data_IF_244455834643
#
_entry.id   IF_244455834643
#
_cell.length_a   1.000
_cell.length_b   1.000
_cell.length_c   1.000
_cell.angle_alpha   90.00
_cell.angle_beta   90.00
_cell.angle_gamma   90.00
#
_symmetry.space_group_name_H-M   'P 1'
#
loop_
_entity.id
_entity.type
_entity.pdbx_description
1 polymer ?
#
# COMPACT_ATOMS: atom_id res chain seq x y z
N UNK A 1 13.62 9.69 28.55
CA UNK A 1 13.71 11.06 27.25
C UNK A 1 12.16 11.07 26.45
N UNK A 2 11.41 12.04 26.64
CA UNK A 2 10.25 11.90 25.64
C UNK A 2 10.28 11.52 24.19
N UNK A 3 10.29 10.75 24.32
CA UNK A 3 9.63 10.18 22.60
C UNK A 3 8.60 11.28 22.27
N UNK A 4 8.50 12.49 21.76
CA UNK A 4 8.12 13.38 20.69
C UNK A 4 7.53 12.25 19.70
N UNK A 5 6.70 11.20 19.86
CA UNK A 5 6.13 11.03 18.31
C UNK A 5 5.51 12.84 17.79
N UNK A 6 6.46 12.92 16.97
CA UNK A 6 6.55 13.87 16.29
C UNK A 6 5.33 13.47 15.13
N UNK A 7 3.97 13.28 15.21
CA UNK A 7 3.21 13.50 14.71
C UNK A 7 3.07 14.39 13.41
N UNK A 8 3.68 13.55 12.27
CA UNK A 8 4.12 14.46 10.96
C UNK A 8 2.27 14.65 10.56
N UNK A 9 1.68 16.34 10.42
CA UNK A 9 0.71 16.19 10.11
C UNK A 9 -0.10 15.28 8.46
N UNK A 10 -0.68 14.71 8.39
CA UNK A 10 -1.41 14.80 6.94
C UNK A 10 -1.10 15.15 6.08
N UNK A 11 -0.67 17.02 5.96
CA UNK A 11 -0.18 17.13 4.89
C UNK A 11 1.23 17.14 4.79
N UNK A 12 2.01 17.60 5.73
CA UNK A 12 3.41 17.09 6.07
C UNK A 12 3.98 15.71 5.29
N UNK A 13 2.98 14.37 5.83
CA UNK A 13 3.16 13.71 5.17
C UNK A 13 3.22 12.67 3.35
N UNK A 14 1.95 13.80 3.19
CA UNK A 14 1.81 13.46 2.15
C UNK A 14 2.78 14.14 1.28
N UNK A 15 3.52 15.17 1.39
CA UNK A 15 4.10 15.71 0.94
C UNK A 15 6.05 14.79 0.08
N UNK A 16 5.99 14.06 1.70
CA UNK A 16 7.23 13.31 2.07
C UNK A 16 6.55 11.82 1.02
N UNK A 17 5.90 12.18 1.22
CA UNK A 17 4.98 10.73 0.71
C UNK A 17 5.01 10.90 -1.08
N UNK A 18 4.60 11.99 -1.45
CA UNK A 18 5.08 12.93 -2.74
C UNK A 18 6.44 12.61 -3.33
N UNK A 19 7.65 13.26 -2.77
CA UNK A 19 9.18 13.00 -2.67
C UNK A 19 9.29 11.82 -3.11
N UNK A 20 8.55 10.32 -2.36
CA UNK A 20 9.32 9.06 -2.44
C UNK A 20 8.69 8.57 -3.72
N UNK A 21 7.41 8.85 -3.62
CA UNK A 21 6.51 8.13 -5.07
C UNK A 21 7.07 8.27 -6.23
N UNK A 22 8.07 9.73 -5.93
CA UNK A 22 8.59 10.13 -7.68
C UNK A 22 10.21 9.37 -7.48
N UNK A 23 10.46 9.25 -7.12
CA UNK A 23 12.03 8.53 -5.95
C UNK A 23 12.31 7.29 -6.46
N UNK A 24 10.86 6.58 -5.96
CA UNK A 24 10.62 5.15 -6.46
C UNK A 24 10.51 4.87 -7.83
N UNK A 25 9.42 5.66 -8.43
CA UNK A 25 8.65 5.48 -9.46
C UNK A 25 10.15 5.66 -10.31
N UNK A 26 10.74 6.75 -10.54
CA UNK A 26 12.17 7.06 -11.65
C UNK A 26 13.44 6.07 -11.37
N UNK A 27 13.20 5.07 -9.91
CA UNK A 27 14.44 4.09 -9.84
C UNK A 27 13.82 3.34 -10.91
N UNK A 28 12.48 2.84 -10.52
CA UNK A 28 11.99 1.27 -11.51
C UNK A 28 11.85 1.81 -12.67
N UNK A 29 11.73 3.15 -13.80
CA UNK A 29 11.98 3.16 -14.78
C UNK A 29 12.82 3.34 -15.41
N UNK A 30 14.56 3.68 -14.65
CA UNK A 30 15.98 3.50 -14.97
C UNK A 30 16.16 2.16 -14.58
N UNK A 31 15.67 1.56 -13.77
CA UNK A 31 16.14 -0.13 -13.83
C UNK A 31 15.76 -0.79 -14.73
N UNK A 32 14.28 -0.22 -15.77
CA UNK A 32 14.27 -0.56 -17.08
C UNK A 32 12.46 -1.06 -17.05
N UNK A 33 11.97 -0.69 -16.11
CA UNK A 33 10.59 -1.05 -15.84
C UNK A 33 9.87 -0.35 -16.46
N UNK A 34 8.51 -1.27 -17.11
CA UNK A 34 7.51 -0.63 -18.52
C UNK A 34 6.37 0.60 -17.70
N UNK A 35 6.72 2.03 -17.81
CA UNK A 35 5.85 2.92 -17.46
C UNK A 35 4.16 2.74 -18.00
N UNK A 36 4.26 1.92 -19.05
CA UNK A 36 3.08 1.75 -19.73
C UNK A 36 2.26 0.19 -19.32
N UNK A 37 3.08 -0.48 -18.43
CA UNK A 37 2.09 -2.01 -17.91
C UNK A 37 1.42 -1.18 -16.49
N UNK A 38 0.31 -2.32 -15.93
CA UNK A 38 -0.31 -2.12 -14.92
C UNK A 38 0.04 -3.28 -13.79
N UNK A 39 0.82 -1.60 -12.88
CA UNK A 39 0.98 -2.51 -11.86
C UNK A 39 0.08 -2.25 -10.82
N UNK A 40 0.29 -3.20 -9.93
CA UNK A 40 -0.95 -3.51 -8.59
C UNK A 40 0.35 -2.78 -7.35
N UNK A 41 -0.56 -1.30 -7.08
CA UNK A 41 -0.30 -0.54 -5.71
C UNK A 41 -0.79 -1.04 -4.83
N UNK A 42 -0.15 -1.92 -3.91
CA UNK A 42 -0.56 -2.46 -2.87
C UNK A 42 -0.38 -0.89 -1.35
N UNK A 43 -1.35 -0.91 -0.83
CA UNK A 43 -1.38 0.21 0.53
C UNK A 43 -1.82 -0.93 2.01
N UNK A 44 -0.77 -0.80 2.59
CA UNK A 44 -0.58 -1.35 3.65
C UNK A 44 -1.67 -0.35 5.07
N UNK A 45 -2.39 -1.13 5.99
CA UNK A 45 -2.91 -0.47 6.80
C UNK A 45 -3.28 -1.18 8.56
N UNK A 46 -2.83 -0.37 9.56
CA UNK A 46 -3.67 -1.13 10.91
C UNK A 46 -4.02 -0.69 11.57
N UNK A 47 -4.53 -1.77 12.18
CA UNK A 47 -5.92 -0.81 13.34
C UNK A 47 -5.85 -1.22 14.82
N UNK A 48 -5.98 -0.79 15.82
CA UNK A 48 -6.71 -1.44 16.93
C UNK A 48 -7.59 -2.17 16.86
N UNK A 49 -8.92 -1.33 16.44
CA UNK A 49 -9.90 -1.99 16.43
C UNK A 49 -10.20 -2.58 15.17
N UNK A 50 -11.23 -4.01 15.20
CA UNK A 50 -11.39 -4.67 13.85
C UNK A 50 -12.82 -4.02 13.08
N UNK A 51 -13.36 -3.00 14.15
CA UNK A 51 -14.62 -2.06 13.64
C UNK A 51 -14.53 -1.23 13.01
N UNK A 52 -12.97 -0.50 13.44
CA UNK A 52 -12.47 0.56 12.48
C UNK A 52 -11.95 0.32 11.15
N UNK A 53 -11.23 -0.86 11.35
CA UNK A 53 -10.11 -1.62 10.13
C UNK A 53 -11.72 -2.26 8.84
N UNK A 54 -12.63 -2.81 9.42
CA UNK A 54 -14.10 -3.03 8.69
C UNK A 54 -14.38 -2.37 7.68
N UNK A 55 -14.46 -1.23 8.45
CA UNK A 55 -15.11 0.27 8.07
C UNK A 55 -14.53 1.14 7.24
N UNK A 56 -13.17 0.81 7.30
CA UNK A 56 -12.16 1.45 6.49
C UNK A 56 -11.77 0.66 5.17
N UNK A 57 -11.40 -0.71 5.14
CA UNK A 57 -11.43 -1.72 3.86
C UNK A 57 -13.56 -1.44 2.76
N UNK A 58 -14.33 -1.50 4.10
CA UNK A 58 -15.35 -1.34 2.72
C UNK A 58 -15.21 -0.11 2.58
N UNK A 59 -14.76 0.90 2.94
CA UNK A 59 -14.83 1.86 2.03
C UNK A 59 -13.98 2.26 0.84
N UNK A 60 -12.40 1.87 1.31
CA UNK A 60 -11.36 1.36 0.21
C UNK A 60 -11.95 0.72 -0.81
N UNK A 61 -13.08 -0.61 -0.54
CA UNK A 61 -13.65 -1.41 -1.53
C UNK A 61 -14.42 -0.61 -2.76
N UNK A 62 -15.48 0.41 -1.86
CA UNK A 62 -16.46 1.28 -2.17
C UNK A 62 -15.81 2.60 -3.46
N UNK A 63 -13.84 2.96 -2.58
CA UNK A 63 -13.11 3.91 -3.64
C UNK A 63 -12.67 2.63 -5.04
N UNK A 64 -13.05 1.90 -5.29
CA UNK A 64 -12.52 0.83 -6.12
C UNK A 64 -11.12 0.31 -5.96
N UNK A 65 -10.43 0.10 -4.57
CA UNK A 65 -9.38 -0.73 -4.36
C UNK A 65 -10.22 -1.71 -4.12
N UNK A 66 -8.83 -3.13 -4.50
CA UNK A 66 -9.43 -4.31 -3.64
C UNK A 66 -8.82 -4.52 -2.74
N UNK A 67 -9.42 -4.55 -1.63
CA UNK A 67 -9.20 -5.41 -0.08
C UNK A 67 -9.09 -6.75 0.05
N UNK A 68 -7.95 -6.85 0.29
CA UNK A 68 -7.39 -8.53 1.04
C UNK A 68 -7.82 -8.96 2.45
N UNK A 69 -7.85 -9.64 2.53
CA UNK A 69 -8.18 -10.53 4.01
C UNK A 69 -7.66 -9.65 5.45
N UNK A 70 -8.08 -9.22 6.08
CA UNK A 70 -7.28 -9.00 7.03
C UNK A 70 -6.85 -10.05 8.44
N UNK A 71 -5.59 -9.30 8.08
CA UNK A 71 -4.50 -10.37 9.37
C UNK A 71 -4.34 -9.91 10.81
N UNK A 72 -3.89 -10.69 11.70
CA UNK A 72 -3.59 -10.27 13.23
C UNK A 72 -2.22 -10.04 12.98
N UNK A 73 -1.41 -8.99 12.80
CA UNK A 73 -0.33 -8.76 13.11
C UNK A 73 0.19 -8.52 14.72
N UNK A 74 1.26 -8.21 14.92
CA UNK A 74 1.99 -8.13 16.44
C UNK A 74 3.16 -7.13 16.36
N UNK A 75 2.56 -5.62 17.11
CA UNK A 75 3.49 -4.19 17.00
C UNK A 75 4.83 -4.95 17.97
N UNK A 76 5.56 -3.93 17.49
CA UNK A 76 7.44 -3.98 18.52
C UNK A 76 6.65 -4.12 19.92
N UNK A 77 5.33 -3.96 20.39
CA UNK A 77 5.37 -3.78 21.71
C UNK A 77 4.92 -4.92 22.41
N UNK A 78 4.88 -6.09 21.22
CA UNK A 78 3.73 -7.11 21.36
C UNK A 78 2.28 -6.81 21.60
N UNK A 79 1.73 -6.26 21.07
CA UNK A 79 0.01 -5.87 21.25
C UNK A 79 -0.29 -6.31 19.25
N UNK A 80 -1.58 -7.02 19.93
CA UNK A 80 -2.23 -7.28 18.60
C UNK A 80 -2.76 -6.20 17.61
N UNK A 81 -2.25 -6.03 16.86
CA UNK A 81 -2.89 -5.27 15.73
C UNK A 81 -3.84 -5.70 14.87
N UNK A 82 -4.53 -5.35 14.05
CA UNK A 82 -5.21 -5.94 12.86
C UNK A 82 -4.50 -5.19 11.64
N UNK A 83 -3.94 -5.62 10.65
CA UNK A 83 -3.72 -5.20 9.43
C UNK A 83 -4.65 -5.78 8.29
N UNK A 84 -4.72 -4.96 7.25
CA UNK A 84 -5.20 -4.70 5.82
C UNK A 84 -4.35 -4.49 4.81
N UNK A 85 -4.63 -4.96 3.55
CA UNK A 85 -3.75 -4.41 2.24
C UNK A 85 -5.15 -4.14 1.38
N UNK A 86 -4.79 -2.93 0.88
CA UNK A 86 -6.11 -2.82 -0.57
C UNK A 86 -5.04 -2.28 -1.74
N UNK A 87 -5.52 -2.92 -2.84
CA UNK A 87 -4.68 -3.17 -4.14
C UNK A 87 -5.04 -2.56 -5.35
N UNK A 88 -4.67 -1.74 -6.17
CA UNK A 88 -5.48 -1.00 -7.04
C UNK A 88 -4.57 -1.27 -8.38
N UNK A 89 -4.99 -1.59 -9.39
CA UNK A 89 -4.22 -1.80 -10.86
C UNK A 89 -4.00 0.23 -11.19
N UNK A 90 -2.75 0.47 -11.59
CA UNK A 90 -2.46 1.60 -12.19
C UNK A 90 -1.17 1.46 -12.76
N UNK A 91 -1.08 2.57 -13.82
CA UNK A 91 0.17 2.44 -14.65
C UNK A 91 1.70 3.34 -13.24
N UNK A 92 2.45 3.00 -13.45
CA UNK A 92 3.42 4.04 -13.10
C UNK A 92 3.55 5.40 -13.24
N UNK A 93 2.19 5.75 -12.80
CA UNK A 93 2.14 7.49 -12.30
C UNK A 93 2.02 7.85 -11.07
N UNK A 94 3.09 8.95 -10.77
CA UNK A 94 3.46 9.66 -9.56
C UNK A 94 2.26 10.56 -9.15
N UNK A 95 1.36 11.01 -10.29
CA UNK A 95 0.09 11.83 -10.04
C UNK A 95 -1.09 10.98 -9.51
N UNK A 96 -1.42 9.36 -9.78
CA UNK A 96 -2.32 8.88 -10.14
C UNK A 96 -1.93 8.14 -8.44
N UNK A 97 -0.60 7.36 -8.14
CA UNK A 97 -0.10 7.21 -6.67
C UNK A 97 -0.65 8.01 -5.58
N UNK A 98 0.05 9.35 -6.05
CA UNK A 98 -0.15 10.27 -5.22
C UNK A 98 -1.77 10.52 -4.59
N UNK A 99 -2.51 10.52 -5.78
CA UNK A 99 -4.29 10.81 -5.37
C UNK A 99 -4.86 10.07 -4.59
N UNK A 100 -4.28 8.21 -4.92
CA UNK A 100 -4.75 7.63 -4.45
C UNK A 100 -4.01 7.14 -2.52
N UNK A 101 -2.76 7.86 -2.75
CA UNK A 101 -2.03 7.61 -1.01
C UNK A 101 -2.96 8.74 -0.40
N UNK A 102 -3.05 9.66 -0.88
CA UNK A 102 -4.04 11.34 -0.48
C UNK A 102 -5.82 10.93 -0.02
N UNK A 103 -6.57 10.08 -0.83
CA UNK A 103 -7.52 9.43 -0.50
C UNK A 103 -7.91 8.24 0.81
N UNK A 104 -6.37 7.75 0.78
CA UNK A 104 -6.18 6.56 1.41
C UNK A 104 -5.91 7.22 2.77
N UNK A 105 -4.77 7.57 3.13
CA UNK A 105 -4.65 8.47 4.32
C UNK A 105 -5.70 9.90 5.15
N UNK A 106 -6.50 9.98 4.12
CA UNK A 106 -8.21 10.62 4.66
C UNK A 106 -8.63 9.94 5.32
N UNK A 107 -8.94 8.61 4.56
CA UNK A 107 -10.00 7.26 4.93
C UNK A 107 -8.90 7.38 6.22
N UNK A 108 -7.72 7.26 6.41
CA UNK A 108 -7.28 6.65 7.32
C UNK A 108 -7.41 7.27 9.27
N UNK A 109 -7.19 8.43 8.61
CA UNK A 109 -7.77 9.34 9.60
C UNK A 109 -9.13 9.89 9.99
N UNK A 110 -10.39 10.14 9.20
CA UNK A 110 -11.30 9.40 8.85
C UNK A 110 -11.78 8.59 9.99
N UNK A 111 -11.45 7.27 9.68
CA UNK A 111 -11.75 5.90 10.33
C UNK A 111 -10.59 5.57 11.27
N UNK A 112 -10.11 6.79 12.27
CA UNK A 112 -9.31 6.65 13.54
C UNK A 112 -8.00 5.33 12.92
N UNK A 113 -7.47 4.46 12.07
CA UNK A 113 -6.87 3.90 11.56
C UNK A 113 -5.99 4.55 11.04
N UNK A 114 -4.66 3.73 10.95
CA UNK A 114 -2.55 3.38 10.73
C UNK A 114 -2.74 3.32 9.03
N UNK A 115 -2.18 4.11 8.15
CA UNK A 115 -1.46 4.43 7.34
C UNK A 115 -0.03 3.81 7.21
N UNK A 116 0.46 3.34 6.38
CA UNK A 116 1.89 2.45 6.89
C UNK A 116 2.83 2.79 5.44
N UNK A 117 1.98 2.72 4.45
CA UNK A 117 2.51 3.28 3.39
C UNK A 117 2.14 2.26 2.19
N UNK A 118 2.95 2.62 0.73
CA UNK A 118 2.39 2.07 -0.25
C UNK A 118 3.88 1.40 -0.84
N UNK A 119 3.37 0.09 -2.01
CA UNK A 119 4.04 -0.69 -2.62
C UNK A 119 3.80 -0.97 -3.40
N UNK A 120 4.44 -1.32 -4.45
CA UNK A 120 3.91 -1.46 -5.92
C UNK A 120 5.31 -3.00 -6.37
N UNK A 121 5.31 -4.32 -6.89
CA UNK A 121 5.85 -4.79 -7.45
C UNK A 121 6.66 -4.53 -8.85
N UNK A 122 7.97 -4.74 -9.11
CA UNK A 122 9.05 -4.69 -9.54
C UNK A 122 8.70 -5.44 -11.44
N UNK A 123 8.39 -4.92 -12.66
CA UNK A 123 8.08 -6.08 -13.61
C UNK A 123 9.19 -5.40 -14.68
N UNK A 124 10.04 -5.95 -14.44
CA UNK A 124 10.92 -5.53 -15.40
C UNK A 124 11.17 -7.44 -16.32
N UNK A 125 12.18 -7.26 -17.11
CA UNK A 125 13.19 -8.23 -17.79
C UNK A 125 13.56 -9.37 -16.58
N UNK A 126 14.04 -9.08 -15.96
CA UNK A 126 14.73 -9.67 -14.48
C UNK A 126 13.90 -10.45 -13.28
N UNK A 127 12.55 -9.77 -13.53
CA UNK A 127 11.23 -10.07 -12.22
C UNK A 127 11.22 -11.47 -12.57
N UNK A 128 11.83 -11.66 -11.04
CA UNK A 128 11.42 -13.38 -10.95
C UNK A 128 9.62 -13.27 -10.85
N UNK A 129 8.79 -13.51 -12.13
CA UNK A 129 7.48 -14.18 -11.77
C UNK A 129 8.30 -15.37 -11.10
N UNK A 130 6.92 -15.57 -9.98
CA UNK A 130 6.92 -17.49 -9.66
C UNK A 130 6.39 -18.16 -11.24
N UNK A 131 7.51 -19.12 -11.17
CA UNK A 131 7.20 -19.96 -11.91
C UNK A 131 5.68 -20.61 -11.77
N UNK A 132 4.98 -20.46 -12.71
CA UNK A 132 3.65 -21.23 -12.86
C UNK A 132 4.23 -22.22 -12.53
N UNK A 133 3.65 -23.35 -11.47
CA UNK A 133 4.35 -24.75 -11.16
C UNK A 133 3.06 -25.64 -12.22
N UNK A 134 3.73 -25.86 -13.42
CA UNK A 134 3.31 -26.50 -14.77
C UNK A 134 3.26 -27.60 -13.83
N UNK A 135 1.90 -27.79 -13.11
CA UNK A 135 1.10 -28.47 -12.84
C UNK A 135 0.99 -30.10 -13.73
N UNK A 136 2.26 -30.61 -13.52
CA UNK A 136 2.37 -32.12 -14.37
C UNK A 136 1.38 -32.80 -14.43
N UNK A 137 0.35 -32.55 -14.74
CA UNK A 137 -0.72 -33.75 -15.59
C UNK A 137 0.15 -34.85 -16.39
N UNK A 138 1.08 -35.40 -16.40
CA UNK A 138 1.27 -36.85 -16.60
C UNK A 138 0.69 -37.56 -16.13
N UNK A 139 -0.07 -38.32 -16.50
CA UNK A 139 -0.67 -39.61 -16.76
C UNK A 139 -0.01 -40.55 -16.08
#
# INVERSE_FOLDING_TARGET
MSQQDDYLSVEDFLEIQKEDTREIIQALLEDGSDPEALYEIEHHFFAEDFDKLEKAAVEAFKMGFEVLEAEEAEDEDGSKLLCFDATMQSTLDPATIDAQVEKLVNLAEKFDIIYDGWGTYYEGEDALYPAEDEDDDEE
#
